data_IF_237989546815
#
_entry.id   IF_237989546815
#
_cell.length_a   1.000
_cell.length_b   1.000
_cell.length_c   1.000
_cell.angle_alpha   90.00
_cell.angle_beta   90.00
_cell.angle_gamma   90.00
#
_symmetry.space_group_name_H-M   'P 1'
#
loop_
_entity.id
_entity.type
_entity.pdbx_description
1 polymer ?
#
# COMPACT_ATOMS: atom_id res chain seq x y z
N UNK A 1 -3.97 2.32 5.27
CA UNK A 1 -2.67 1.43 5.58
C UNK A 1 -2.70 -0.04 5.23
N UNK A 2 -1.83 -0.30 6.02
CA UNK A 2 -1.26 -1.95 6.00
C UNK A 2 -0.81 -2.04 7.61
N UNK A 3 -0.80 -3.90 7.65
CA UNK A 3 0.00 -3.89 9.09
C UNK A 3 1.55 -4.02 8.82
N UNK A 4 1.78 -3.91 10.50
CA UNK A 4 3.65 -4.24 10.64
C UNK A 4 4.39 -5.52 9.76
N UNK A 5 3.54 -6.98 9.97
CA UNK A 5 3.78 -7.65 9.08
C UNK A 5 3.81 -7.99 7.80
N UNK A 6 2.92 -7.23 7.26
CA UNK A 6 2.78 -6.83 5.64
C UNK A 6 3.87 -6.09 5.35
N UNK A 7 3.78 -4.56 6.33
CA UNK A 7 5.09 -3.92 6.15
C UNK A 7 6.19 -4.04 5.77
N UNK A 8 7.25 -5.25 6.92
CA UNK A 8 8.04 -5.94 6.88
C UNK A 8 8.67 -7.14 6.01
N UNK A 9 7.44 -7.45 5.63
CA UNK A 9 7.52 -7.86 4.61
C UNK A 9 8.59 -8.62 3.35
N UNK A 10 9.78 -9.47 3.34
CA UNK A 10 10.68 -9.45 2.39
C UNK A 10 10.18 -9.47 1.03
N UNK A 11 8.96 -9.08 0.69
CA UNK A 11 8.56 -9.19 -0.86
C UNK A 11 7.92 -7.81 -1.64
N UNK A 12 7.67 -6.98 -0.07
CA UNK A 12 7.22 -5.55 -0.16
C UNK A 12 7.79 -4.98 -0.17
N UNK A 13 8.25 -4.10 -1.78
CA UNK A 13 8.67 -3.45 -2.24
C UNK A 13 8.27 -1.74 -2.26
N UNK A 14 9.29 -0.37 -2.05
CA UNK A 14 9.08 0.44 -2.91
C UNK A 14 9.27 0.42 -4.30
N UNK A 15 8.88 0.19 -4.98
CA UNK A 15 8.84 0.45 -6.67
C UNK A 15 9.69 1.69 -6.79
N UNK A 16 10.67 2.00 -7.18
CA UNK A 16 11.21 3.34 -7.65
C UNK A 16 11.59 3.20 -9.08
N UNK A 17 12.56 2.37 -9.75
CA UNK A 17 12.43 1.98 -11.23
C UNK A 17 11.34 1.27 -11.92
N UNK A 18 11.02 2.62 -13.06
CA UNK A 18 9.90 1.99 -13.88
C UNK A 18 9.65 3.09 -14.67
N UNK A 19 8.95 3.48 -15.96
CA UNK A 19 8.80 4.17 -16.88
C UNK A 19 7.11 4.86 -16.62
N UNK A 20 5.98 4.00 -16.76
CA UNK A 20 4.86 4.04 -17.27
C UNK A 20 3.69 5.03 -15.54
N UNK A 21 3.43 6.23 -16.33
CA UNK A 21 3.10 6.89 -15.06
C UNK A 21 1.15 6.46 -14.44
N UNK A 22 0.71 5.70 -15.73
CA UNK A 22 -0.28 4.78 -15.34
C UNK A 22 -0.21 3.68 -14.40
N UNK A 23 0.89 3.22 -13.90
CA UNK A 23 1.48 2.50 -13.32
C UNK A 23 1.79 2.83 -11.62
N UNK A 24 2.04 4.31 -11.77
CA UNK A 24 1.78 5.17 -10.12
C UNK A 24 4.08 5.84 -10.57
N UNK A 25 4.11 5.97 -11.35
CA UNK A 25 5.82 6.42 -11.39
C UNK A 25 5.43 7.98 -10.87
N UNK A 26 6.43 8.71 -10.21
CA UNK A 26 7.58 8.05 -10.24
C UNK A 26 7.99 7.15 -8.80
N UNK A 27 7.04 6.10 -7.71
CA UNK A 27 6.64 5.62 -6.97
C UNK A 27 5.49 4.94 -6.36
N UNK A 28 5.32 3.73 -6.26
CA UNK A 28 4.60 2.62 -5.81
C UNK A 28 4.75 2.11 -4.82
N UNK A 29 4.14 1.53 -3.94
CA UNK A 29 4.04 0.45 -3.37
C UNK A 29 3.59 -0.60 -4.29
N UNK A 30 4.83 -1.99 -3.94
CA UNK A 30 4.19 -3.45 -4.54
C UNK A 30 4.53 -4.11 -2.96
N UNK A 31 3.05 -4.87 -2.98
CA UNK A 31 2.57 -5.84 -1.72
C UNK A 31 2.13 -7.31 -2.61
N UNK A 32 2.58 -8.13 -2.57
CA UNK A 32 2.26 -9.50 -3.05
C UNK A 32 1.02 -10.05 -2.05
N UNK A 33 1.29 -10.22 -1.27
CA UNK A 33 0.15 -10.69 0.20
C UNK A 33 -1.28 -9.91 -0.18
N UNK A 34 -1.33 -8.16 -0.09
CA UNK A 34 -2.67 -7.83 -0.39
C UNK A 34 -3.31 -7.56 -2.24
N UNK A 35 -4.55 -7.46 -1.68
CA UNK A 35 -5.18 -6.59 -2.99
C UNK A 35 -4.79 -6.17 -3.40
N UNK A 36 -4.92 -5.18 -4.91
CA UNK A 36 -4.26 -4.04 -5.55
C UNK A 36 -4.96 -2.89 -5.27
N UNK A 37 -5.97 -2.69 -4.23
CA UNK A 37 -6.39 -1.22 -3.40
C UNK A 37 -5.11 -1.10 -2.34
N UNK A 38 -4.44 -1.65 -1.98
CA UNK A 38 -3.49 -1.36 -0.73
C UNK A 38 -2.45 -1.25 -1.48
N UNK A 39 -2.15 -1.49 -2.44
CA UNK A 39 -0.30 -0.83 -3.14
C UNK A 39 -0.97 0.26 -3.96
N UNK A 40 -0.74 1.32 -3.08
CA UNK A 40 -0.69 2.76 -3.42
C UNK A 40 0.10 3.17 -4.74
N UNK A 41 -0.16 4.18 -5.61
CA UNK A 41 0.03 4.63 -7.08
C UNK A 41 0.80 5.86 -6.05
N UNK A 42 1.82 6.57 -6.81
CA UNK A 42 1.93 8.06 -6.02
C UNK A 42 1.89 8.37 -5.29
N UNK A 43 2.90 7.49 -4.29
CA UNK A 43 3.05 7.76 -3.12
C UNK A 43 3.57 9.25 -2.33
N UNK A 44 3.63 9.99 -1.81
CA UNK A 44 3.84 11.33 -1.16
C UNK A 44 4.39 10.90 -0.16
N UNK A 45 4.32 10.31 0.79
CA UNK A 45 4.32 10.27 2.00
C UNK A 45 3.78 9.43 2.83
N UNK A 46 4.80 8.72 3.95
CA UNK A 46 4.65 7.20 4.72
C UNK A 46 4.81 7.85 6.13
N UNK A 47 3.94 7.39 6.68
CA UNK A 47 3.63 7.32 8.30
C UNK A 47 3.66 6.04 9.06
N UNK A 48 3.89 5.89 10.16
CA UNK A 48 3.84 4.76 10.99
C UNK A 48 3.34 5.48 11.90
N UNK A 49 2.19 4.19 12.64
CA UNK A 49 1.27 4.67 13.47
C UNK A 49 1.10 3.87 14.13
N UNK A 50 0.73 3.72 15.93
CA UNK A 50 -0.12 2.40 16.60
C UNK A 50 -1.07 2.62 16.60
N UNK A 51 -2.18 3.48 16.32
CA UNK A 51 -3.45 3.92 15.73
C UNK A 51 -4.05 3.34 14.22
N UNK A 52 -4.98 3.26 14.36
CA UNK A 52 -5.80 2.87 12.93
C UNK A 52 -6.27 4.39 12.88
N UNK A 53 -5.89 4.76 11.69
CA UNK A 53 -7.08 6.24 11.09
C UNK A 53 -7.76 5.74 9.87
N UNK A 54 -8.45 4.56 9.65
CA UNK A 54 -8.89 4.34 8.94
C UNK A 54 -8.88 4.38 7.50
N UNK A 55 -9.32 4.45 6.36
CA UNK A 55 -9.33 4.87 4.88
C UNK A 55 -10.37 5.15 3.85
N UNK A 56 -9.78 6.07 2.92
CA UNK A 56 -11.15 6.26 2.13
C UNK A 56 -11.47 4.74 1.98
N UNK A 57 -10.82 3.81 1.34
CA UNK A 57 -11.46 2.47 0.68
C UNK A 57 -11.92 1.91 1.81
N UNK A 58 -11.78 2.06 3.09
CA UNK A 58 -12.38 1.35 4.18
C UNK A 58 -14.24 2.19 4.45
N UNK A 59 -14.22 3.09 4.43
CA UNK A 59 -15.15 4.01 4.36
C UNK A 59 -16.35 3.67 3.55
N UNK A 60 -15.62 3.04 1.97
CA UNK A 60 -16.52 2.65 1.12
C UNK A 60 -17.05 0.89 1.08
N UNK A 61 -16.58 0.30 2.63
CA UNK A 61 -16.86 -0.87 2.71
C UNK A 61 -15.43 -1.97 2.34
N UNK A 62 -14.53 -1.73 1.54
CA UNK A 62 -13.37 -2.09 1.36
C UNK A 62 -12.86 -3.27 2.80
N UNK A 63 -12.57 -4.18 2.94
CA UNK A 63 -11.90 -4.97 4.21
C UNK A 63 -10.12 -4.19 4.37
N UNK A 64 -10.01 -4.02 5.56
CA UNK A 64 -9.14 -3.20 6.10
C UNK A 64 -7.83 -4.20 5.76
N UNK A 65 -7.88 -5.80 6.53
CA UNK A 65 -6.77 -6.31 5.91
C UNK A 65 -6.37 -6.94 4.33
N UNK A 66 -7.42 -7.18 3.82
CA UNK A 66 -7.39 -7.63 2.30
C UNK A 66 -6.38 -8.08 2.16
N UNK A 67 -6.27 -9.29 1.78
CA UNK A 67 -5.11 -9.97 1.50
C UNK A 67 -4.78 -11.44 2.05
N UNK A 68 -3.69 -12.26 1.98
CA UNK A 68 -3.23 -12.83 2.91
C UNK A 68 -2.43 -12.93 3.99
#
# INVERSE_FOLDING_TARGET
SIDMPSALHPQTLLALDFTDAKYGYPLRLRLPTKLGFKNPKFIGEIFVTNDYPGGYWEDKGYNWFSGS
#
